data_IF_306373885542
#
_entry.id   IF_306373885542
#
_cell.length_a   1.000
_cell.length_b   1.000
_cell.length_c   1.000
_cell.angle_alpha   90.00
_cell.angle_beta   90.00
_cell.angle_gamma   90.00
#
_symmetry.space_group_name_H-M   'P 1'
#
loop_
_entity.id
_entity.type
_entity.pdbx_description
1 polymer ?
#
# COMPACT_ATOMS: atom_id res chain seq x y z
N UNK A 1 -8.30 24.65 -19.54
CA UNK A 1 -9.32 24.94 -19.08
C UNK A 1 -8.86 26.50 -18.80
N UNK A 2 -9.49 27.69 -19.23
CA UNK A 2 -9.51 28.88 -19.10
C UNK A 2 -9.80 29.03 -17.66
N UNK A 3 -9.36 29.72 -16.42
CA UNK A 3 -9.52 29.77 -15.00
C UNK A 3 -10.77 30.92 -15.06
N UNK A 4 -11.91 30.30 -14.81
CA UNK A 4 -13.14 31.19 -14.86
C UNK A 4 -13.65 31.24 -13.61
N UNK A 5 -12.75 31.62 -12.15
CA UNK A 5 -13.43 31.69 -11.10
C UNK A 5 -13.78 33.03 -10.78
N UNK A 6 -13.20 34.16 -11.17
CA UNK A 6 -13.62 35.55 -11.44
C UNK A 6 -14.81 35.79 -11.68
N UNK A 7 -15.43 35.23 -13.24
CA UNK A 7 -16.40 35.19 -13.77
C UNK A 7 -17.36 34.75 -12.68
N UNK A 8 -17.47 34.21 -12.23
CA UNK A 8 -18.49 32.93 -11.27
C UNK A 8 -19.02 34.27 -10.06
N UNK A 9 -17.09 34.56 -9.48
CA UNK A 9 -17.38 35.52 -8.53
C UNK A 9 -18.20 36.67 -8.45
N UNK A 10 -17.83 37.39 -9.72
CA UNK A 10 -18.85 38.79 -10.22
C UNK A 10 -20.19 38.21 -10.39
N UNK A 11 -20.47 37.19 -10.93
CA UNK A 11 -22.19 36.79 -11.31
C UNK A 11 -22.99 36.86 -9.82
N UNK A 12 -21.63 35.59 -8.84
CA UNK A 12 -22.70 35.59 -7.20
C UNK A 12 -22.87 36.82 -7.14
N UNK A 13 -21.99 37.73 -6.53
CA UNK A 13 -22.16 38.96 -6.44
C UNK A 13 -23.31 39.47 -6.71
N UNK A 14 -23.71 39.65 -8.28
CA UNK A 14 -24.76 40.26 -9.18
C UNK A 14 -25.65 39.45 -8.35
N UNK A 15 -26.42 38.04 -8.66
CA UNK A 15 -27.42 37.58 -7.80
C UNK A 15 -27.93 38.14 -6.38
N UNK A 16 -26.92 38.13 -5.57
CA UNK A 16 -27.23 38.31 -4.36
C UNK A 16 -27.58 39.83 -4.26
N UNK A 17 -26.90 41.04 -5.13
CA UNK A 17 -27.82 42.22 -5.13
C UNK A 17 -29.74 42.61 -5.54
N UNK A 18 -29.65 41.19 -6.85
CA UNK A 18 -31.02 41.20 -7.52
C UNK A 18 -31.42 40.52 -6.61
N UNK A 19 -31.51 39.65 -5.66
CA UNK A 19 -31.89 38.64 -4.51
C UNK A 19 -31.27 38.73 -3.02
N UNK A 20 -31.16 40.35 -2.78
CA UNK A 20 -31.29 40.11 -1.26
C UNK A 20 -32.06 38.67 -0.33
N UNK A 21 -31.19 38.15 0.14
CA UNK A 21 -31.62 37.11 0.98
C UNK A 21 -32.37 38.05 2.25
N UNK A 22 -33.75 37.85 2.72
CA UNK A 22 -33.97 38.71 3.79
C UNK A 22 -33.40 38.02 5.22
N UNK A 23 -32.52 38.45 5.67
CA UNK A 23 -31.68 37.41 6.86
C UNK A 23 -31.99 38.00 8.41
N UNK A 24 -33.33 38.03 8.00
CA UNK A 24 -34.00 38.14 9.65
C UNK A 24 -34.14 36.91 10.49
N UNK A 25 -33.38 36.19 9.90
CA UNK A 25 -33.42 34.71 10.41
C UNK A 25 -31.88 33.89 11.13
N UNK A 26 -30.75 35.28 10.85
CA UNK A 26 -29.59 34.74 11.37
C UNK A 26 -29.68 34.79 12.80
N UNK A 27 -30.05 33.63 13.80
CA UNK A 27 -29.54 33.62 15.10
C UNK A 27 -30.20 32.01 15.45
N UNK A 28 -29.95 31.19 13.88
CA UNK A 28 -30.23 29.83 14.68
C UNK A 28 -28.15 29.88 15.13
N UNK A 29 -28.17 28.91 15.90
CA UNK A 29 -26.46 29.03 16.42
C UNK A 29 -26.06 28.03 15.24
N UNK A 30 -25.30 27.83 14.39
CA UNK A 30 -24.26 26.87 13.62
C UNK A 30 -23.85 25.77 14.17
N UNK A 31 -24.72 25.30 15.48
CA UNK A 31 -24.23 23.65 15.81
C UNK A 31 -23.97 23.22 14.39
N UNK A 32 -22.47 22.56 14.61
CA UNK A 32 -22.03 22.22 13.21
C UNK A 32 -22.62 20.83 13.51
N UNK A 33 -23.62 20.14 13.29
CA UNK A 33 -24.02 18.65 12.71
C UNK A 33 -22.76 18.10 12.15
N UNK A 34 -21.79 17.41 13.08
CA UNK A 34 -21.03 16.66 12.93
C UNK A 34 -21.67 15.55 12.42
N UNK A 35 -22.11 14.52 10.89
CA UNK A 35 -22.97 13.56 11.18
C UNK A 35 -21.72 12.39 11.66
N UNK A 36 -22.27 11.26 12.18
CA UNK A 36 -21.83 10.22 12.37
C UNK A 36 -20.89 9.57 10.76
N UNK A 37 -21.32 9.84 9.69
CA UNK A 37 -20.46 9.64 8.42
C UNK A 37 -18.94 10.37 8.70
N UNK A 38 -19.60 11.36 8.91
CA UNK A 38 -17.86 12.77 9.10
C UNK A 38 -16.64 12.50 10.06
N UNK A 39 -16.77 11.57 10.85
CA UNK A 39 -16.10 10.76 11.80
C UNK A 39 -15.51 9.51 11.68
N UNK A 40 -16.04 9.15 10.61
CA UNK A 40 -15.61 7.90 10.44
C UNK A 40 -15.40 8.15 9.27
N UNK A 41 -15.10 9.14 8.05
CA UNK A 41 -14.63 9.07 7.35
C UNK A 41 -13.36 9.81 7.48
N UNK A 42 -13.18 10.69 8.82
CA UNK A 42 -12.18 11.35 9.24
C UNK A 42 -11.15 10.35 9.47
N UNK A 43 -11.29 9.42 10.34
CA UNK A 43 -10.65 8.30 11.13
C UNK A 43 -10.14 7.21 9.75
N UNK A 44 -10.86 6.88 8.40
CA UNK A 44 -10.59 6.46 7.56
C UNK A 44 -9.25 6.80 6.60
N UNK A 45 -9.24 8.18 7.22
CA UNK A 45 -8.46 9.29 5.82
C UNK A 45 -7.08 9.23 6.65
N UNK A 46 -7.40 9.05 8.29
CA UNK A 46 -5.84 9.06 8.97
C UNK A 46 -5.36 7.58 8.90
N UNK A 47 -5.72 6.85 8.42
CA UNK A 47 -5.37 5.40 8.56
C UNK A 47 -4.91 5.15 6.91
N UNK A 48 -5.89 5.64 6.23
CA UNK A 48 -5.51 5.48 4.29
C UNK A 48 -3.63 6.83 4.64
N UNK A 49 -4.08 7.93 5.10
CA UNK A 49 -2.88 8.24 5.14
C UNK A 49 -1.52 7.74 6.07
N UNK A 50 -1.71 6.97 7.01
CA UNK A 50 -0.55 5.92 7.69
C UNK A 50 -0.11 4.90 6.66
N UNK A 51 -0.98 4.15 6.65
CA UNK A 51 -0.62 3.51 5.60
C UNK A 51 0.35 4.16 4.15
N UNK A 52 -0.11 4.78 3.43
CA UNK A 52 0.50 5.60 2.76
C UNK A 52 1.96 6.06 3.01
N UNK A 53 2.15 6.48 4.21
CA UNK A 53 3.67 6.95 5.03
C UNK A 53 4.58 5.70 4.67
N UNK A 54 3.99 4.64 5.78
CA UNK A 54 4.46 3.34 5.63
C UNK A 54 4.81 2.65 4.48
N UNK A 55 4.28 2.69 3.47
CA UNK A 55 4.22 2.16 2.03
C UNK A 55 5.47 2.95 1.62
N UNK A 56 5.43 4.09 1.74
CA UNK A 56 6.78 4.88 1.17
C UNK A 56 7.96 4.58 2.10
N UNK A 57 8.00 4.45 3.01
CA UNK A 57 9.46 4.23 4.59
C UNK A 57 9.38 2.92 3.72
N UNK A 58 8.56 2.21 3.52
CA UNK A 58 8.95 0.65 2.89
C UNK A 58 9.39 0.33 1.93
N UNK A 59 9.07 1.47 0.74
CA UNK A 59 9.96 1.47 -0.27
C UNK A 59 11.48 2.10 -0.85
N UNK A 60 11.54 3.07 0.35
CA UNK A 60 12.80 4.06 1.21
C UNK A 60 13.81 2.75 1.28
N UNK A 61 13.35 2.02 2.33
CA UNK A 61 14.17 0.75 2.97
C UNK A 61 14.65 -0.05 2.18
N UNK A 62 13.23 -0.65 1.07
CA UNK A 62 13.86 -1.76 -0.34
C UNK A 62 15.25 -0.80 -0.87
N UNK A 63 14.86 0.56 -1.19
CA UNK A 63 15.98 0.92 -2.01
C UNK A 63 17.40 1.02 -1.33
N UNK A 64 16.88 1.51 0.23
CA UNK A 64 18.34 1.46 0.66
C UNK A 64 19.59 0.32 1.12
N UNK A 65 18.20 -0.72 1.16
CA UNK A 65 19.07 -1.82 0.99
C UNK A 65 19.99 -2.65 -0.20
N UNK A 66 19.02 -2.09 -1.18
CA UNK A 66 19.95 -2.53 -2.45
C UNK A 66 21.12 -1.86 -2.78
N UNK A 67 21.15 -0.50 -2.30
CA UNK A 67 22.80 0.58 -2.22
C UNK A 67 23.57 -0.42 -1.40
N UNK A 68 23.23 -0.90 0.04
CA UNK A 68 23.99 -1.21 0.83
C UNK A 68 24.54 -3.01 0.13
N UNK A 69 23.25 -3.28 -0.61
CA UNK A 69 23.98 -4.69 -1.30
C UNK A 69 24.91 -4.44 -2.47
N UNK A 70 24.57 -3.52 -3.15
CA UNK A 70 25.99 -3.22 -4.10
C UNK A 70 27.31 -2.53 -3.83
N UNK A 71 27.37 -1.58 -2.63
CA UNK A 71 28.56 -1.47 -1.84
C UNK A 71 28.73 -2.33 -1.40
N UNK A 72 28.54 -3.33 -0.68
CA UNK A 72 29.04 -4.75 -0.61
C UNK A 72 29.86 -5.62 -1.29
N UNK A 73 28.96 -5.79 -2.54
CA UNK A 73 29.74 -6.06 -4.04
C UNK A 73 30.59 -5.41 -4.38
N UNK A 74 30.81 -3.97 -4.17
CA UNK A 74 31.88 -3.52 -4.88
C UNK A 74 33.29 -3.35 -3.76
N UNK A 75 33.19 -3.38 -2.88
CA UNK A 75 33.84 -2.75 -1.87
C UNK A 75 34.86 -4.33 -1.46
N UNK A 76 36.22 -3.61 -1.53
CA UNK A 76 36.89 -4.57 -2.15
C UNK A 76 37.50 -5.37 -0.32
N UNK A 77 37.23 -4.89 0.58
CA UNK A 77 37.19 -5.07 2.15
C UNK A 77 35.88 -5.22 2.47
N UNK A 78 35.82 -6.94 3.17
CA UNK A 78 34.52 -6.83 3.89
C UNK A 78 34.04 -6.20 4.80
N UNK A 79 33.68 -5.05 5.16
CA UNK A 79 33.14 -4.20 6.36
C UNK A 79 32.40 -4.92 7.16
N UNK A 80 32.37 -5.06 8.25
CA UNK A 80 31.93 -5.79 9.04
C UNK A 80 30.00 -4.75 9.62
N UNK A 81 30.45 -3.52 9.73
CA UNK A 81 29.57 -2.45 9.97
C UNK A 81 28.17 -2.30 8.28
N UNK A 82 29.06 -2.32 7.00
CA UNK A 82 27.62 -2.87 6.20
C UNK A 82 27.12 -4.30 6.23
N UNK A 83 28.16 -5.24 6.68
CA UNK A 83 26.95 -6.35 7.34
C UNK A 83 25.78 -6.37 8.17
N UNK A 84 26.12 -5.33 9.14
CA UNK A 84 25.29 -5.27 10.13
C UNK A 84 24.14 -4.27 9.79
N UNK A 85 24.34 -3.46 8.98
CA UNK A 85 23.44 -2.21 8.14
C UNK A 85 22.31 -3.38 7.44
N UNK A 86 22.69 -4.15 6.25
CA UNK A 86 22.00 -4.91 5.66
C UNK A 86 21.09 -5.59 6.57
N UNK A 87 21.24 -6.07 7.54
CA UNK A 87 20.75 -7.26 8.54
C UNK A 87 19.89 -6.36 9.42
N UNK A 88 20.31 -5.32 9.76
CA UNK A 88 19.41 -4.26 10.34
C UNK A 88 18.04 -3.60 9.54
N UNK A 89 18.04 -2.99 8.19
CA UNK A 89 17.49 -2.62 7.55
C UNK A 89 16.68 -3.90 6.81
N UNK A 90 17.09 -4.91 6.74
CA UNK A 90 16.00 -5.99 6.35
C UNK A 90 15.16 -6.14 7.82
N UNK A 91 15.60 -6.42 9.04
CA UNK A 91 14.62 -6.78 10.08
C UNK A 91 13.37 -5.36 10.18
N UNK A 92 13.86 -4.33 9.33
CA UNK A 92 13.21 -3.22 9.70
C UNK A 92 12.18 -3.18 8.63
N UNK A 93 12.53 -3.83 7.41
CA UNK A 93 11.89 -3.58 6.55
C UNK A 93 10.56 -5.03 6.74
N UNK A 94 10.79 -5.95 7.36
CA UNK A 94 10.23 -7.00 7.75
C UNK A 94 8.93 -6.31 8.89
N UNK A 95 9.27 -5.83 9.42
CA UNK A 95 8.68 -5.38 10.72
C UNK A 95 7.94 -4.60 9.95
N UNK A 96 8.22 -3.65 9.52
CA UNK A 96 7.42 -1.89 8.50
C UNK A 96 5.95 -3.19 7.98
N UNK A 97 6.80 -4.32 7.09
CA UNK A 97 5.42 -4.64 6.08
C UNK A 97 4.53 -5.59 6.69
N UNK A 98 4.69 -6.50 8.11
CA UNK A 98 4.08 -7.02 9.23
C UNK A 98 3.03 -6.12 9.76
N UNK A 99 3.75 -4.49 9.81
CA UNK A 99 2.81 -3.34 10.45
C UNK A 99 1.95 -3.04 9.39
N UNK A 100 1.98 -2.60 8.44
CA UNK A 100 1.64 -2.38 7.15
C UNK A 100 0.12 -3.26 6.71
N UNK A 101 0.83 -4.99 6.66
CA UNK A 101 -0.28 -5.69 6.17
C UNK A 101 -1.29 -5.78 7.39
N UNK A 102 -1.19 -5.90 8.59
CA UNK A 102 -2.22 -5.65 9.71
C UNK A 102 -3.48 -4.22 9.74
N UNK A 103 -2.29 -3.24 8.98
CA UNK A 103 -3.20 -2.06 8.84
C UNK A 103 -4.44 -2.40 7.65
N UNK A 104 -3.32 -3.00 6.31
CA UNK A 104 -4.25 -3.20 5.17
C UNK A 104 -5.25 -4.30 5.65
N UNK A 105 -5.53 -5.30 6.63
CA UNK A 105 -6.27 -6.20 7.06
C UNK A 105 -7.64 -5.11 7.81
N UNK A 106 -6.87 -4.84 8.62
CA UNK A 106 -8.02 -3.73 9.64
C UNK A 106 -8.84 -3.23 8.34
N UNK A 107 -8.36 -2.26 7.37
CA UNK A 107 -9.05 -1.69 6.49
C UNK A 107 -9.77 -2.45 5.67
N UNK A 108 -9.41 -3.68 5.30
CA UNK A 108 -10.14 -4.71 4.61
C UNK A 108 -11.65 -4.95 5.55
N UNK A 109 -11.57 -5.22 6.80
CA UNK A 109 -12.73 -5.80 7.67
C UNK A 109 -13.52 -4.36 7.98
N UNK A 110 -13.06 -3.06 8.03
CA UNK A 110 -13.82 -1.51 7.90
C UNK A 110 -14.25 -1.68 6.20
N UNK A 111 -13.95 -1.98 5.42
CA UNK A 111 -14.46 -2.20 3.80
C UNK A 111 -15.85 -3.12 3.93
N UNK A 112 -15.43 -4.12 4.82
CA UNK A 112 -17.15 -5.39 4.74
C UNK A 112 -17.97 -4.75 5.42
N UNK A 113 -17.40 -3.98 6.68
CA UNK A 113 -18.60 -3.62 7.27
C UNK A 113 -19.08 -2.57 7.02
N UNK A 114 -18.36 -0.96 6.31
CA UNK A 114 -19.06 -0.27 6.11
C UNK A 114 -20.35 -0.88 4.62
N UNK A 115 -19.65 -1.67 4.21
CA UNK A 115 -20.41 -2.19 2.85
C UNK A 115 -22.41 -2.85 3.51
N UNK A 116 -21.46 -3.22 4.31
CA UNK A 116 -23.27 -4.03 5.15
C UNK A 116 -23.85 -2.70 6.03
N UNK A 117 -23.15 -1.97 6.33
CA UNK A 117 -23.99 -0.80 7.00
C UNK A 117 -24.42 0.51 6.12
N UNK A 118 -23.57 0.77 5.30
CA UNK A 118 -24.06 2.15 4.46
C UNK A 118 -24.03 1.69 2.69
N UNK A 119 -24.48 0.48 2.70
CA UNK A 119 -24.63 0.08 1.43
C UNK A 119 -23.30 -0.19 0.12
N UNK A 120 -23.15 -0.66 -1.02
CA UNK A 120 -21.98 -0.89 -1.35
C UNK A 120 -21.94 0.20 -2.51
N UNK A 121 -22.87 1.27 -2.47
CA UNK A 121 -22.83 2.26 -3.13
C UNK A 121 -22.51 4.15 -2.35
N UNK A 122 -22.30 3.68 -0.78
CA UNK A 122 -21.87 4.69 -0.15
C UNK A 122 -20.85 5.33 -0.32
N UNK A 123 -20.13 6.31 -0.51
CA UNK A 123 -19.43 7.25 -0.53
C UNK A 123 -17.88 6.60 0.39
N UNK A 124 -18.06 6.46 1.49
CA UNK A 124 -17.12 5.50 2.71
C UNK A 124 -16.99 4.31 2.25
N UNK A 125 -17.76 3.52 1.87
CA UNK A 125 -17.36 1.95 1.09
C UNK A 125 -16.74 2.28 0.02
N UNK A 126 -17.07 3.48 -1.01
CA UNK A 126 -16.18 3.40 -2.26
C UNK A 126 -14.68 3.88 -1.78
N UNK A 127 -14.61 4.97 -1.44
CA UNK A 127 -13.37 5.75 -0.94
C UNK A 127 -12.63 4.72 -0.32
N UNK A 128 -13.00 4.35 0.61
CA UNK A 128 -12.29 3.01 1.98
C UNK A 128 -11.62 1.71 0.51
N UNK A 129 -12.73 0.89 -0.31
CA UNK A 129 -12.09 0.20 -1.26
C UNK A 129 -11.29 0.75 -2.00
N UNK A 130 -11.35 1.66 -3.02
CA UNK A 130 -10.56 2.03 -4.03
C UNK A 130 -8.96 2.35 -3.29
N UNK A 131 -9.03 3.30 -2.08
CA UNK A 131 -7.74 4.05 -1.43
C UNK A 131 -7.33 2.19 -0.86
N UNK A 132 -8.07 1.01 -0.32
CA UNK A 132 -7.33 -0.18 0.14
C UNK A 132 -6.67 -0.60 -1.22
N UNK A 133 -7.64 -0.95 -2.64
CA UNK A 133 -6.56 -1.86 -3.95
C UNK A 133 -5.03 -0.65 -4.11
N UNK A 134 -5.41 1.06 -3.60
CA UNK A 134 -4.64 1.36 -4.33
C UNK A 134 -2.75 1.02 -3.80
N UNK A 135 -3.32 1.17 -1.87
CA UNK A 135 -2.23 1.17 -1.39
C UNK A 135 -1.88 -0.94 -0.65
N UNK A 136 -2.87 -1.70 -1.35
CA UNK A 136 -2.70 -2.86 -1.44
C UNK A 136 -1.19 -3.46 -2.46
N UNK A 137 -1.21 -2.52 -3.70
CA UNK A 137 -0.81 -2.67 -4.66
C UNK A 137 0.40 -2.25 -4.41
N UNK A 138 0.84 -0.82 -4.02
CA UNK A 138 1.83 0.29 -3.55
C UNK A 138 2.67 -0.80 -2.56
N UNK A 139 2.19 -1.72 -1.71
CA UNK A 139 2.93 -2.45 -0.85
C UNK A 139 3.41 -3.42 -1.52
N UNK A 140 2.81 -4.49 -2.47
CA UNK A 140 3.01 -5.68 -3.38
C UNK A 140 4.27 -5.23 -4.14
N UNK A 141 4.41 -4.00 -4.58
CA UNK A 141 5.07 -3.21 -5.52
C UNK A 141 6.78 -3.29 -5.07
N UNK A 142 6.72 -2.74 -3.53
CA UNK A 142 7.88 -2.76 -2.56
C UNK A 142 8.12 -4.27 -1.88
N UNK A 143 7.29 -4.68 -2.23
CA UNK A 143 7.43 -6.32 -1.58
C UNK A 143 8.08 -6.82 -2.77
N UNK A 144 7.49 -6.80 -3.62
CA UNK A 144 8.52 -7.18 -5.12
C UNK A 144 9.72 -6.76 -5.13
N UNK A 145 9.87 -5.48 -5.24
CA UNK A 145 11.27 -5.12 -5.10
C UNK A 145 12.23 -5.84 -4.21
N UNK A 146 11.47 -5.93 -2.83
CA UNK A 146 12.55 -6.11 -2.28
C UNK A 146 12.94 -8.03 -2.40
N UNK A 147 12.29 -8.98 -2.77
CA UNK A 147 12.54 -10.26 -2.96
C UNK A 147 13.43 -9.78 -3.95
N UNK A 148 13.30 -9.32 -4.92
CA UNK A 148 14.18 -9.22 -6.38
C UNK A 148 15.72 -8.72 -5.63
N UNK A 149 15.96 -7.96 -4.40
CA UNK A 149 16.79 -7.11 -4.00
C UNK A 149 17.38 -8.55 -3.26
N UNK A 150 17.17 -9.67 -2.56
CA UNK A 150 17.11 -10.59 -1.78
C UNK A 150 17.57 -11.45 -2.83
N UNK A 151 16.94 -12.26 -3.72
CA UNK A 151 17.37 -12.84 -4.73
C UNK A 151 18.86 -12.47 -5.46
N UNK A 152 18.88 -11.68 -5.95
CA UNK A 152 20.18 -10.84 -6.12
C UNK A 152 21.05 -10.74 -5.64
N UNK A 153 21.03 -10.82 -4.31
CA UNK A 153 22.30 -10.87 -3.30
C UNK A 153 22.40 -12.10 -3.07
N UNK A 154 21.88 -13.25 -3.46
CA UNK A 154 21.61 -14.53 -2.88
C UNK A 154 22.14 -15.78 -4.32
N UNK A 155 21.93 -14.98 -5.14
CA UNK A 155 22.61 -15.28 -6.67
C UNK A 155 24.11 -14.59 -6.99
N UNK A 156 24.50 -13.71 -5.97
CA UNK A 156 25.99 -13.09 -6.03
C UNK A 156 26.49 -13.80 -4.77
N UNK A 157 26.28 -14.17 -4.35
CA UNK A 157 26.67 -15.21 -2.91
C UNK A 157 27.03 -16.59 -3.93
N UNK A 158 26.10 -16.64 -4.46
CA UNK A 158 26.73 -18.23 -5.47
C UNK A 158 27.67 -17.90 -6.42
N UNK A 159 27.70 -16.94 -7.10
CA UNK A 159 29.06 -16.99 -8.12
C UNK A 159 29.92 -16.94 -7.03
N UNK A 160 29.92 -16.30 -5.91
CA UNK A 160 31.63 -15.61 -4.75
C UNK A 160 32.10 -17.09 -4.73
N UNK A 161 30.83 -17.90 -4.19
CA UNK A 161 31.72 -19.45 -3.61
C UNK A 161 31.97 -20.23 -4.58
N UNK A 162 31.30 -20.35 -5.91
CA UNK A 162 31.89 -20.71 -7.23
C UNK A 162 33.23 -20.24 -7.49
N UNK A 163 33.41 -19.06 -7.60
CA UNK A 163 35.05 -18.46 -7.54
C UNK A 163 35.60 -18.96 -6.70
N UNK A 164 35.53 -19.01 -5.18
CA UNK A 164 36.32 -19.67 -4.18
C UNK A 164 36.94 -20.97 -4.69
N UNK A 165 35.95 -21.67 -4.90
CA UNK A 165 36.07 -23.22 -5.57
C UNK A 165 36.97 -23.49 -6.53
N UNK A 166 36.67 -22.57 -7.69
CA UNK A 166 37.66 -22.49 -8.58
C UNK A 166 39.33 -22.27 -8.19
N UNK A 167 39.37 -21.24 -7.73
CA UNK A 167 40.66 -20.99 -7.01
C UNK A 167 41.21 -21.99 -5.68
N UNK A 168 40.22 -22.74 -5.23
CA UNK A 168 40.99 -23.82 -5.06
C UNK A 168 41.23 -25.24 -5.49
N UNK A 169 41.15 -25.05 -7.48
CA UNK A 169 40.87 -25.92 -8.18
C UNK A 169 40.33 -27.33 -8.22
N UNK A 170 38.61 -27.10 -7.47
CA UNK A 170 37.65 -27.51 -7.71
C UNK A 170 36.72 -26.72 -8.58
N UNK A 171 36.42 -27.69 -9.78
CA UNK A 171 35.47 -27.21 -10.63
C UNK A 171 33.86 -27.63 -10.58
N UNK A 172 33.50 -26.71 -10.04
CA UNK A 172 32.06 -27.00 -9.65
C UNK A 172 31.18 -26.44 -10.05
N UNK A 173 30.01 -26.71 -10.72
CA UNK A 173 28.66 -26.08 -11.54
C UNK A 173 28.04 -25.46 -10.87
N UNK A 174 27.36 -24.42 -11.08
CA UNK A 174 26.95 -23.60 -10.66
C UNK A 174 25.23 -24.45 -9.77
N UNK A 175 24.79 -25.63 -10.71
CA UNK A 175 23.32 -26.48 -10.45
C UNK A 175 24.30 -27.27 -9.19
N UNK A 176 25.57 -27.57 -9.18
CA UNK A 176 25.90 -28.59 -7.86
C UNK A 176 26.13 -27.88 -6.76
N UNK A 177 26.33 -26.49 -6.72
CA UNK A 177 26.38 -25.57 -5.95
C UNK A 177 24.92 -25.34 -4.88
N UNK A 178 23.71 -25.14 -5.84
CA UNK A 178 22.34 -25.34 -5.77
C UNK A 178 22.18 -26.45 -4.56
N UNK A 179 22.36 -28.29 -5.29
CA UNK A 179 22.42 -29.15 -4.78
C UNK A 179 22.95 -28.50 -3.36
N UNK A 180 24.19 -28.53 -3.34
CA UNK A 180 25.01 -28.14 -1.83
C UNK A 180 24.08 -27.17 -1.00
N UNK A 181 23.50 -26.64 -1.54
CA UNK A 181 23.17 -25.26 -0.36
C UNK A 181 21.47 -26.19 -0.32
N UNK A 182 21.03 -26.92 -0.95
CA UNK A 182 19.93 -27.74 -0.58
C UNK A 182 19.98 -29.04 0.43
N UNK A 183 20.61 -29.50 0.17
CA UNK A 183 21.10 -31.15 0.45
C UNK A 183 21.76 -30.41 2.26
N UNK A 184 22.59 -29.45 2.57
CA UNK A 184 23.00 -28.84 2.93
C UNK A 184 24.00 -28.99 3.74
N UNK A 185 24.83 -29.90 2.95
CA UNK A 185 25.88 -30.77 2.89
C UNK A 185 27.51 -30.14 1.98
N UNK A 186 27.98 -29.43 3.52
CA UNK A 186 29.39 -28.14 3.17
C UNK A 186 30.32 -29.08 2.84
N UNK A 187 30.54 -30.42 3.88
CA UNK A 187 31.30 -30.87 4.34
C UNK A 187 32.66 -31.64 3.05
N UNK A 188 32.55 -31.60 2.10
CA UNK A 188 32.33 -31.96 0.87
C UNK A 188 34.24 -31.00 0.29
N UNK A 189 33.95 -29.78 1.11
CA UNK A 189 34.93 -28.58 0.82
C UNK A 189 35.95 -28.90 1.52
N UNK A 190 35.90 -29.85 3.03
CA UNK A 190 37.26 -29.81 4.10
C UNK A 190 38.12 -30.90 3.61
N UNK A 191 37.43 -31.75 2.89
CA UNK A 191 38.43 -33.41 2.90
C UNK A 191 39.88 -33.03 2.18
N UNK A 192 39.93 -32.02 0.97
CA UNK A 192 41.09 -32.40 0.19
C UNK A 192 42.28 -31.22 0.48
N UNK A 193 42.33 -30.95 1.87
CA UNK A 193 43.34 -29.38 2.33
C UNK A 193 44.74 -29.93 2.01
N UNK A 194 45.36 -30.50 1.18
CA UNK A 194 46.53 -30.94 1.34
C UNK A 194 47.83 -30.12 0.51
N UNK A 195 48.12 -29.69 -0.25
CA UNK A 195 48.48 -28.67 -1.28
C UNK A 195 49.16 -27.05 -0.99
N UNK A 196 48.33 -26.38 -0.10
CA UNK A 196 48.29 -24.87 -0.27
C UNK A 196 47.78 -24.26 1.43
N UNK A 197 47.98 -24.59 2.36
CA UNK A 197 47.75 -24.70 3.54
C UNK A 197 47.24 -23.10 3.91
N UNK A 198 47.53 -21.93 3.20
CA UNK A 198 47.24 -20.73 3.51
C UNK A 198 46.18 -20.11 2.53
N UNK A 199 46.69 -20.63 1.13
CA UNK A 199 45.77 -19.83 -0.01
C UNK A 199 44.23 -20.69 0.36
N UNK A 200 44.32 -22.11 0.83
CA UNK A 200 43.07 -22.61 0.71
C UNK A 200 42.27 -22.43 2.09
N UNK A 201 43.31 -22.14 3.17
CA UNK A 201 42.54 -21.49 4.47
C UNK A 201 41.74 -20.69 4.47
N UNK A 202 41.97 -19.65 3.82
CA UNK A 202 41.55 -18.20 3.71
C UNK A 202 40.28 -18.57 2.73
N UNK A 203 40.48 -19.40 1.48
CA UNK A 203 38.84 -19.58 0.08
C UNK A 203 38.41 -20.63 1.23
N UNK A 204 38.76 -21.41 2.31
CA UNK A 204 37.47 -21.93 3.23
C UNK A 204 36.55 -20.94 4.10
N UNK A 205 37.42 -19.88 4.76
CA UNK A 205 36.93 -19.19 5.57
C UNK A 205 36.08 -18.36 5.18
N UNK A 206 36.31 -17.63 3.73
CA UNK A 206 35.39 -17.45 2.81
C UNK A 206 34.20 -18.09 2.22
N UNK A 207 34.24 -19.27 1.89
CA UNK A 207 33.12 -19.96 1.53
C UNK A 207 32.16 -20.10 3.00
N UNK A 208 32.72 -20.20 4.02
CA UNK A 208 31.96 -20.74 5.10
C UNK A 208 31.24 -18.97 5.71
N UNK A 209 31.68 -18.10 5.36
CA UNK A 209 31.69 -16.72 5.35
C UNK A 209 30.15 -16.65 4.82
N UNK A 210 30.54 -17.45 3.40
CA UNK A 210 29.06 -16.66 2.40
C UNK A 210 27.67 -17.43 2.95
N UNK A 211 28.19 -18.74 2.86
CA UNK A 211 27.13 -19.94 3.42
C UNK A 211 26.46 -19.46 4.70
N UNK A 212 26.86 -18.62 5.68
CA UNK A 212 26.32 -18.18 6.87
C UNK A 212 25.32 -16.81 6.46
N UNK A 213 25.79 -16.34 4.94
CA UNK A 213 25.56 -15.26 4.77
C UNK A 213 24.06 -15.75 3.74
N UNK A 214 24.33 -17.01 3.00
CA UNK A 214 23.20 -17.42 2.07
C UNK A 214 22.21 -18.10 2.95
N UNK A 215 22.22 -19.05 4.06
CA UNK A 215 21.24 -19.27 5.36
C UNK A 215 20.30 -18.05 5.21
N UNK A 216 20.91 -16.63 5.97
CA UNK A 216 20.20 -16.10 6.16
C UNK A 216 19.40 -14.95 5.31
N UNK A 217 19.92 -14.99 3.93
CA UNK A 217 19.03 -14.62 2.75
C UNK A 217 17.81 -15.57 2.72
N UNK A 218 18.38 -16.79 2.50
CA UNK A 218 16.85 -17.63 2.80
C UNK A 218 15.96 -17.83 3.66
N UNK A 219 16.21 -17.11 4.99
CA UNK A 219 15.33 -16.98 6.17
C UNK A 219 14.58 -15.88 5.79
N UNK A 220 15.40 -14.69 5.01
CA UNK A 220 14.68 -13.99 5.14
C UNK A 220 13.54 -13.66 3.36
N UNK A 221 14.15 -14.34 2.68
CA UNK A 221 13.15 -14.81 1.31
C UNK A 221 11.68 -16.02 1.68
N UNK A 222 11.98 -16.58 2.29
CA UNK A 222 11.48 -17.21 3.04
C UNK A 222 9.99 -16.67 4.10
N UNK A 223 10.86 -15.62 5.05
CA UNK A 223 9.67 -14.81 5.81
C UNK A 223 9.35 -13.67 4.74
N UNK A 224 9.59 -13.87 3.42
CA UNK A 224 8.70 -12.36 2.48
C UNK A 224 7.76 -13.33 1.95
N UNK A 225 7.65 -14.25 1.17
CA UNK A 225 6.95 -15.51 1.08
C UNK A 225 5.93 -15.60 1.65
N UNK A 226 6.14 -15.90 3.04
CA UNK A 226 5.07 -16.07 3.91
C UNK A 226 4.17 -14.39 4.18
N UNK A 227 4.65 -13.35 3.75
CA UNK A 227 3.81 -12.05 3.57
C UNK A 227 3.05 -12.13 2.37
N UNK A 228 3.86 -12.93 1.49
CA UNK A 228 3.29 -12.98 0.25
C UNK A 228 2.00 -13.90 0.01
N UNK A 229 2.40 -15.00 0.30
CA UNK A 229 0.95 -15.63 0.47
C UNK A 229 -0.28 -15.25 1.58
N UNK A 230 -0.16 -14.76 2.08
CA UNK A 230 -1.47 -13.60 3.11
C UNK A 230 -1.49 -12.53 2.07
N UNK A 231 -0.86 -11.98 0.95
CA UNK A 231 -0.90 -11.05 0.06
C UNK A 231 -1.95 -11.55 -0.98
N UNK A 232 -1.50 -12.61 -1.44
CA UNK A 232 -2.36 -13.14 -2.50
C UNK A 232 -3.83 -13.55 -2.44
N UNK A 233 -4.05 -13.87 -1.27
CA UNK A 233 -5.59 -14.48 -1.05
C UNK A 233 -6.23 -13.11 -0.95
N UNK A 234 -5.51 -11.89 -1.49
CA UNK A 234 -6.18 -10.77 -1.34
C UNK A 234 -6.39 -9.97 -2.32
N UNK A 235 -6.23 -10.72 -3.53
CA UNK A 235 -6.08 -10.27 -5.05
C UNK A 235 -7.33 -10.58 -5.88
N UNK A 236 -7.25 -11.76 -5.22
CA UNK A 236 -8.67 -13.02 -6.22
C UNK A 236 -9.86 -11.96 -6.09
N UNK A 237 -9.86 -11.01 -5.11
CA UNK A 237 -11.57 -9.95 -4.67
C UNK A 237 -11.04 -8.68 -5.41
N UNK A 238 -9.69 -8.15 -6.25
CA UNK A 238 -9.69 -7.33 -6.86
C UNK A 238 -9.15 -7.15 -8.45
N UNK A 239 -9.74 -8.36 -8.92
CA UNK A 239 -9.46 -8.56 -10.35
C UNK A 239 -10.72 -7.67 -11.46
N UNK A 240 -11.77 -7.61 -10.93
CA UNK A 240 -13.27 -7.07 -11.58
C UNK A 240 -13.23 -5.85 -11.40
N UNK A 241 -12.26 -4.82 -10.80
CA UNK A 241 -11.91 -3.40 -10.35
C UNK A 241 -10.92 -3.08 -10.66
N UNK A 242 -10.67 -3.13 -12.67
CA UNK A 242 -9.99 -2.31 -12.63
C UNK A 242 -10.60 -0.88 -13.60
N UNK A 243 -11.70 -1.18 -14.07
CA UNK A 243 -12.52 0.38 -14.89
C UNK A 243 -13.00 1.11 -13.67
N UNK A 244 -12.20 1.37 -12.48
CA UNK A 244 -12.64 1.47 -10.86
C UNK A 244 -13.88 3.45 -11.46
N UNK A 245 -12.63 4.14 -12.38
CA UNK A 245 -13.52 5.63 -12.04
C UNK A 245 -14.45 5.55 -13.46
N UNK A 246 -14.51 4.96 -14.33
CA UNK A 246 -15.79 4.53 -14.85
C UNK A 246 -16.65 4.28 -14.62
N UNK A 247 -16.76 3.14 -13.72
CA UNK A 247 -17.65 2.61 -13.50
C UNK A 247 -18.36 3.09 -11.74
N UNK A 248 -16.93 3.93 -11.23
CA UNK A 248 -17.65 4.81 -9.71
C UNK A 248 -18.08 6.17 -10.69
N UNK A 249 -18.14 6.80 -11.60
CA UNK A 249 -18.55 7.77 -12.50
C UNK A 249 -20.12 7.67 -12.93
N UNK A 250 -20.37 6.41 -13.56
CA UNK A 250 -21.77 5.73 -14.08
C UNK A 250 -22.58 5.70 -12.87
N UNK A 251 -21.64 4.38 -12.03
CA UNK A 251 -22.71 4.87 -10.26
C UNK A 251 -23.12 5.73 -9.93
N UNK A 252 -22.05 7.17 -9.72
CA UNK A 252 -23.06 8.28 -9.18
C UNK A 252 -23.61 8.96 -9.77
N UNK A 253 -23.68 8.48 -11.39
CA UNK A 253 -24.77 9.16 -12.22
C UNK A 253 -26.26 9.08 -12.00
N UNK A 254 -26.41 7.32 -11.47
CA UNK A 254 -27.40 6.67 -11.23
C UNK A 254 -27.95 7.36 -10.17
N UNK A 255 -27.29 7.42 -8.97
CA UNK A 255 -27.65 7.26 -7.10
C UNK A 255 -28.44 9.24 -7.63
N UNK A 256 -27.58 9.69 -7.88
CA UNK A 256 -27.93 11.79 -8.28
C UNK A 256 -29.28 11.47 -9.28
N UNK A 257 -29.33 10.27 -10.13
CA UNK A 257 -30.65 10.53 -10.96
C UNK A 257 -31.88 10.17 -9.82
N UNK A 258 -31.59 9.33 -8.79
CA UNK A 258 -32.57 8.49 -8.01
C UNK A 258 -33.31 9.68 -6.75
N UNK A 259 -31.43 10.08 -6.81
CA UNK A 259 -31.87 11.12 -5.76
C UNK A 259 -32.80 12.81 -6.09
N UNK A 260 -33.00 12.74 -6.91
CA UNK A 260 -33.33 13.97 -7.86
C UNK A 260 -34.87 13.68 -7.71
N UNK A 261 -35.05 12.39 -8.61
CA UNK A 261 -36.62 11.85 -8.49
C UNK A 261 -36.90 12.08 -7.05
N UNK A 262 -36.47 11.59 -6.06
CA UNK A 262 -37.09 11.75 -4.55
C UNK A 262 -37.07 13.06 -3.97
N UNK A 263 -36.46 14.07 -4.41
CA UNK A 263 -36.24 15.16 -4.15
C UNK A 263 -37.60 15.99 -4.92
N UNK A 264 -38.12 15.95 -6.29
CA UNK A 264 -39.06 16.10 -7.18
C UNK A 264 -39.98 15.55 -6.53
N UNK A 265 -40.40 14.36 -5.77
CA UNK A 265 -41.48 13.59 -5.14
C UNK A 265 -41.53 14.81 -3.92
N UNK A 266 -40.72 14.68 -3.03
CA UNK A 266 -40.56 15.47 -1.76
C UNK A 266 -41.47 17.13 -2.03
N UNK A 267 -40.95 17.77 -3.41
CA UNK A 267 -41.42 19.11 -3.88
C UNK A 267 -42.55 18.60 -4.24
N UNK A 268 -43.25 17.86 -4.54
CA UNK A 268 -44.71 17.38 -5.51
C UNK A 268 -45.58 18.03 -4.19
N UNK A 269 -45.27 17.10 -2.90
CA UNK A 269 -45.62 16.25 -1.90
C UNK A 269 -45.72 17.97 -1.15
N UNK A 270 -44.55 19.02 -0.96
CA UNK A 270 -44.52 19.94 -0.35
C UNK A 270 -45.44 20.97 -0.97
N UNK A 271 -45.89 20.64 -2.28
CA UNK A 271 -47.04 21.13 -3.15
C UNK A 271 -48.18 21.24 -3.08
N UNK A 272 -48.89 19.58 -2.82
CA UNK A 272 -49.70 19.45 -2.78
C UNK A 272 -50.28 18.99 -0.79
N UNK A 273 -49.33 19.97 -0.31
CA UNK A 273 -49.39 19.70 0.90
C UNK A 273 -51.42 20.17 1.42
N UNK A 274 -51.91 19.87 2.09
CA UNK A 274 -53.40 20.63 2.05
C UNK A 274 -53.39 22.14 2.91
N UNK A 275 -52.53 21.93 4.05
CA UNK A 275 -51.90 23.14 5.15
C UNK A 275 -52.15 24.24 3.94
N UNK A 276 -51.26 24.35 2.48
CA UNK A 276 -51.01 25.21 1.35
C UNK A 276 -52.38 25.65 1.02
N UNK A 277 -52.92 24.75 0.80
CA UNK A 277 -54.72 24.94 -0.28
C UNK A 277 -55.38 25.47 1.08
N UNK A 278 -55.35 25.39 2.06
CA UNK A 278 -56.38 25.51 2.58
C UNK A 278 -56.06 27.29 3.65
N UNK A 279 -54.75 27.22 3.88
CA UNK A 279 -54.45 28.79 4.13
C UNK A 279 -54.73 29.98 2.96
N UNK A 280 -54.59 29.36 1.79
CA UNK A 280 -54.63 30.30 0.92
C UNK A 280 -56.01 30.91 0.47
N UNK A 281 -56.98 30.16 0.83
CA UNK A 281 -58.73 30.43 1.57
C UNK A 281 -58.90 31.51 2.14
N UNK A 282 -57.95 31.87 3.57
CA UNK A 282 -58.09 32.52 4.59
C UNK A 282 -57.63 33.63 4.47
N UNK A 283 -57.05 33.82 3.05
CA UNK A 283 -56.04 35.43 3.35
C UNK A 283 -56.55 36.06 2.08
N UNK A 284 -57.98 36.11 1.78
CA UNK A 284 -58.45 36.61 0.65
C UNK A 284 -59.37 37.82 0.51
N UNK A 285 -59.35 38.07 1.91
CA UNK A 285 -60.17 39.31 2.35
C UNK A 285 -59.27 40.07 3.23
N UNK A 286 -58.86 40.83 2.33
CA UNK A 286 -58.44 42.54 2.38
C UNK A 286 -58.44 43.14 0.97
#
# INVERSE_FOLDING_TARGET
MKDRLCELCELARLYNQQFPNNEDDESLPHETLLFETDYALATLYKDIQSIRTDNLHLKEDVKRLGKQNNRFLTSMRRLSSIKRDTNTIAKDIKARGEGIHRKLQTMRDFNEDAETKHGTMSVITRVSKNHYVDLMHAFQEAMFEYNEAEMNQRENCKIRIQRQLEIMGKDVSGNQIEDMIEQGKWDVFSENLLSDVRGARAALNEIETRHKELMKLETRIREVHELFLQVALLVEQQADTFDIIQLNVEKVEDYVGEAKCQVRKALEYRRKHPCRTLLCCCFSCC
#
